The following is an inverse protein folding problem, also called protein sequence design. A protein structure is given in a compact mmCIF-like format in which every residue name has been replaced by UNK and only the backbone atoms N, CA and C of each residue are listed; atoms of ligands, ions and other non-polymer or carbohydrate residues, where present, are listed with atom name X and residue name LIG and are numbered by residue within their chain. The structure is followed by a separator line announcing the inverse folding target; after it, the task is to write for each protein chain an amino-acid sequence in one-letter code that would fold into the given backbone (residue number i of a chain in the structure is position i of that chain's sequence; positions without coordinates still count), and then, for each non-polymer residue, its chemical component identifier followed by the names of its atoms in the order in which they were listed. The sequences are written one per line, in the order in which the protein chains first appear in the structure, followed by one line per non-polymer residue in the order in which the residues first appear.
data_IF_521424600182
#
_entry.id   IF_521424600182
#
_cell.length_a   1.000
_cell.length_b   1.000
_cell.length_c   1.000
_cell.angle_alpha   90.00
_cell.angle_beta   90.00
_cell.angle_gamma   90.00
#
_symmetry.space_group_name_H-M   'P 1'
#
loop_
_entity.id
_entity.type
_entity.pdbx_description
1 polymer ?
#
# COMPACT_ATOMS: atom_id res chain seq x y z
N UNK A 1 25.80 15.83 16.08
CA UNK A 1 26.00 15.22 14.92
C UNK A 1 25.57 13.94 14.82
N UNK A 2 26.24 12.57 15.61
CA UNK A 2 25.98 11.57 15.63
C UNK A 2 24.68 11.08 16.56
N UNK A 3 24.13 11.69 17.67
CA UNK A 3 22.55 11.92 18.36
C UNK A 3 21.72 12.41 17.69
N UNK A 4 21.81 13.15 16.62
CA UNK A 4 20.79 13.71 15.35
C UNK A 4 20.46 13.06 14.66
N UNK A 5 21.65 12.33 14.45
CA UNK A 5 21.30 10.74 13.14
C UNK A 5 20.41 9.64 13.72
N UNK A 6 20.84 9.67 15.08
CA UNK A 6 19.92 8.35 15.61
C UNK A 6 18.48 8.43 16.21
N UNK A 7 18.49 9.83 16.48
CA UNK A 7 17.01 9.98 16.84
C UNK A 7 16.08 10.57 15.42
N UNK A 8 16.11 10.78 14.37
CA UNK A 8 16.49 10.91 13.15
C UNK A 8 15.46 9.54 12.70
N UNK A 9 16.56 8.48 12.78
CA UNK A 9 16.47 7.20 12.04
C UNK A 9 15.52 6.45 13.29
N UNK A 10 15.18 6.51 14.65
CA UNK A 10 14.49 6.25 15.50
C UNK A 10 12.66 6.50 15.11
N UNK A 11 13.13 8.30 15.20
CA UNK A 11 11.51 8.56 14.34
C UNK A 11 11.07 8.23 13.14
N UNK A 12 11.99 7.51 12.22
CA UNK A 12 11.69 7.06 11.01
C UNK A 12 11.41 5.40 10.87
N UNK A 13 11.45 5.20 11.91
CA UNK A 13 11.50 3.16 12.63
C UNK A 13 10.42 3.50 13.23
N UNK A 14 9.56 4.34 14.18
CA UNK A 14 8.72 4.61 14.73
C UNK A 14 7.39 4.95 14.22
N UNK A 15 7.64 5.84 13.33
CA UNK A 15 6.65 6.57 11.89
C UNK A 15 6.35 5.37 10.87
N UNK A 16 7.41 4.34 11.17
CA UNK A 16 6.84 3.21 9.98
C UNK A 16 6.13 1.95 10.88
N UNK A 17 6.71 1.80 12.17
CA UNK A 17 5.68 1.04 13.23
C UNK A 17 4.17 1.60 13.19
N UNK A 18 4.18 2.82 13.52
CA UNK A 18 2.50 3.33 13.67
C UNK A 18 1.93 3.32 12.71
N UNK A 19 2.57 3.60 11.48
CA UNK A 19 1.66 3.41 10.04
C UNK A 19 1.18 1.91 9.15
N UNK A 20 2.43 0.64 9.88
CA UNK A 20 1.98 -0.67 9.33
C UNK A 20 1.16 -0.79 10.94
N UNK A 21 1.07 -0.47 11.78
CA UNK A 21 -0.27 -1.08 12.81
C UNK A 21 -1.47 -0.24 12.76
N UNK A 22 -1.59 1.21 11.89
CA UNK A 22 -2.49 1.60 11.59
C UNK A 22 -2.97 0.77 10.31
N UNK A 23 -2.02 0.44 9.37
CA UNK A 23 -2.60 -0.18 8.33
C UNK A 23 -3.48 -1.87 8.52
N UNK A 24 -2.55 -1.96 9.61
CA UNK A 24 -2.66 -3.36 10.52
C UNK A 24 -4.32 -3.29 11.22
N UNK A 25 -4.42 -1.91 11.28
CA UNK A 25 -6.07 -1.79 11.75
C UNK A 25 -7.11 -0.99 10.74
N UNK A 26 -7.10 -0.99 9.27
CA UNK A 26 -7.63 -0.85 8.08
C UNK A 26 -8.00 -2.35 7.69
N UNK A 27 -6.51 -3.16 7.92
CA UNK A 27 -6.46 -4.30 6.87
C UNK A 27 -7.81 -5.33 8.00
N UNK A 28 -8.59 -5.43 8.52
CA UNK A 28 -9.62 -6.32 9.38
C UNK A 28 -10.28 -7.16 8.63
N UNK A 29 -10.01 -8.14 7.84
CA UNK A 29 -10.18 -9.72 7.53
C UNK A 29 -8.87 -10.59 7.32
N UNK A 30 -8.71 -11.17 8.87
CA UNK A 30 -7.79 -12.28 8.72
C UNK A 30 -7.65 -13.17 9.46
N UNK A 31 -8.26 -14.33 9.26
CA UNK A 31 -8.57 -15.15 10.02
C UNK A 31 -7.55 -16.08 10.80
N UNK A 32 -7.30 -15.89 11.94
CA UNK A 32 -6.07 -16.51 13.01
C UNK A 32 -5.45 -18.18 12.36
N UNK A 33 -6.20 -18.76 11.06
CA UNK A 33 -5.41 -20.17 10.64
C UNK A 33 -4.27 -20.35 10.05
N UNK A 34 -3.89 -19.13 8.81
CA UNK A 34 -2.98 -18.63 8.36
C UNK A 34 -1.90 -17.82 8.70
N UNK A 35 -1.34 -17.86 9.86
CA UNK A 35 -0.40 -16.75 10.40
C UNK A 35 1.15 -17.75 10.56
N UNK A 36 1.35 -18.75 10.26
CA UNK A 36 2.52 -19.51 10.20
C UNK A 36 2.92 -19.01 8.74
N UNK A 37 2.24 -19.77 7.46
CA UNK A 37 2.13 -19.83 6.42
C UNK A 37 2.54 -18.44 5.73
N UNK A 38 2.27 -17.05 6.54
CA UNK A 38 2.46 -15.90 6.20
C UNK A 38 3.77 -15.79 6.38
N UNK A 39 4.59 -15.74 7.11
CA UNK A 39 6.27 -15.53 7.42
C UNK A 39 7.08 -16.24 6.24
N UNK A 40 6.70 -17.58 5.81
CA UNK A 40 7.78 -18.14 5.07
C UNK A 40 7.35 -17.27 3.44
N UNK A 41 5.90 -17.35 2.94
CA UNK A 41 5.70 -16.39 1.63
C UNK A 41 6.17 -14.88 1.82
N UNK A 42 5.59 -14.28 3.16
CA UNK A 42 6.67 -12.87 2.88
C UNK A 42 7.86 -12.50 2.86
N UNK A 43 8.76 -13.64 3.55
CA UNK A 43 10.19 -13.80 3.51
C UNK A 43 10.51 -13.85 1.79
N UNK A 44 9.38 -15.23 1.30
CA UNK A 44 10.19 -15.37 -0.29
C UNK A 44 9.63 -14.44 -1.20
N UNK A 45 8.10 -13.41 -1.00
CA UNK A 45 7.80 -12.91 -1.69
C UNK A 45 8.53 -11.30 -1.67
N UNK A 46 9.01 -10.79 -0.73
CA UNK A 46 9.33 -9.74 -0.53
C UNK A 46 10.86 -9.57 -1.01
N UNK A 47 11.73 -10.86 -0.86
CA UNK A 47 13.24 -10.70 -1.73
C UNK A 47 12.80 -10.62 -3.18
N UNK A 48 11.71 -10.74 -3.76
CA UNK A 48 11.07 -10.71 -5.18
C UNK A 48 10.81 -8.74 -5.13
N UNK A 49 10.79 -7.70 -4.22
CA UNK A 49 10.32 -6.84 -4.07
C UNK A 49 11.21 -5.82 -4.00
N UNK A 50 12.39 -6.49 -3.98
CA UNK A 50 14.18 -5.70 -3.91
C UNK A 50 14.52 -5.61 -5.25
N UNK A 51 14.42 -6.90 -6.14
CA UNK A 51 14.47 -7.08 -7.62
C UNK A 51 13.46 -6.93 -8.68
N UNK A 52 12.31 -6.12 -8.49
CA UNK A 52 11.96 -5.33 -9.22
C UNK A 52 11.77 -4.32 -9.71
N UNK A 53 11.55 -4.04 -10.97
CA UNK A 53 11.79 -2.89 -11.65
C UNK A 53 11.12 -1.72 -11.17
N UNK A 54 9.68 -1.94 -11.84
CA UNK A 54 8.20 -1.52 -11.24
C UNK A 54 7.63 -2.27 -10.26
N UNK A 55 6.77 -2.11 -9.76
CA UNK A 55 5.78 -1.97 -8.70
C UNK A 55 4.83 -1.64 -8.91
N UNK A 56 3.43 -2.35 -8.91
CA UNK A 56 1.81 -1.71 -9.37
C UNK A 56 1.20 -2.27 -7.95
N UNK A 57 0.62 -1.50 -7.88
CA UNK A 57 -0.15 -1.73 -6.31
C UNK A 57 -1.57 -1.26 -6.50
N UNK A 58 -2.38 -1.96 -6.20
CA UNK A 58 -4.06 -1.82 -6.30
C UNK A 58 -4.86 -2.07 -5.32
N UNK A 59 -6.19 -1.47 -4.79
CA UNK A 59 -6.33 -1.59 -3.54
C UNK A 59 -8.11 -1.52 -3.76
N UNK A 60 -9.15 -2.70 -3.47
CA UNK A 60 -10.15 -2.67 -3.52
C UNK A 60 -10.46 -2.45 -2.00
N UNK A 61 -11.78 -1.39 -1.96
CA UNK A 61 -12.18 -0.70 -1.02
C UNK A 61 -13.64 -1.04 -0.69
N UNK A 62 -13.88 -1.04 0.39
CA UNK A 62 -15.47 -0.87 0.77
C UNK A 62 -16.54 -0.03 0.17
N UNK A 63 -16.15 0.73 -0.80
CA UNK A 63 -17.06 1.83 -1.27
C UNK A 63 -15.89 3.22 -1.80
N UNK A 64 -16.16 3.59 -2.59
CA UNK A 64 -15.47 4.57 -3.47
C UNK A 64 -15.88 6.26 -2.72
N UNK A 65 -17.35 6.82 -3.24
CA UNK A 65 -17.44 7.62 -2.80
C UNK A 65 -18.70 7.90 -1.60
N UNK A 66 -18.28 8.86 -0.56
CA UNK A 66 -18.97 8.32 0.77
C UNK A 66 -20.33 9.10 0.31
N UNK A 67 -20.49 10.47 -0.48
CA UNK A 67 -22.06 10.77 -0.31
C UNK A 67 -21.51 11.18 -2.21
N UNK A 68 -23.23 11.70 -2.65
CA UNK A 68 -23.01 12.29 -4.01
C UNK A 68 -22.46 13.29 -4.35
N UNK A 69 -22.64 14.54 -3.61
CA UNK A 69 -22.12 15.81 -3.56
C UNK A 69 -20.14 15.55 -3.36
N UNK A 70 -20.20 14.53 -3.22
CA UNK A 70 -18.34 13.93 -2.81
C UNK A 70 -17.88 13.57 -3.59
N UNK A 71 -18.48 13.22 -5.03
CA UNK A 71 -17.57 12.92 -6.21
C UNK A 71 -16.77 14.04 -6.92
N UNK A 72 -15.72 13.68 -7.01
CA UNK A 72 -14.26 14.88 -7.77
C UNK A 72 -15.10 14.99 -9.25
N UNK A 73 -15.29 16.28 -9.46
CA UNK A 73 -15.57 17.22 -10.61
C UNK A 73 -14.40 17.83 -11.76
N UNK A 74 -14.53 17.89 -12.92
CA UNK A 74 -12.93 18.09 -13.60
C UNK A 74 -13.00 19.62 -13.44
N UNK A 75 -14.00 20.26 -12.69
CA UNK A 75 -13.81 21.71 -12.25
C UNK A 75 -13.43 22.15 -10.74
N UNK A 76 -13.08 20.78 -10.25
CA UNK A 76 -12.67 21.36 -8.60
C UNK A 76 -11.34 21.37 -8.93
N UNK A 77 -10.95 22.23 -8.24
CA UNK A 77 -9.61 22.52 -7.71
C UNK A 77 -8.76 21.09 -7.28
N UNK A 78 -7.58 20.87 -7.35
CA UNK A 78 -6.90 20.10 -7.00
C UNK A 78 -6.85 19.66 -5.57
N UNK A 79 -6.76 20.93 -4.86
CA UNK A 79 -6.62 20.74 -3.44
C UNK A 79 -8.10 20.48 -3.16
N UNK A 80 -9.37 20.60 -3.50
CA UNK A 80 -10.76 19.71 -3.50
C UNK A 80 -11.24 18.30 -3.12
N UNK A 81 -10.28 18.28 -4.38
CA UNK A 81 -10.31 16.60 -5.24
C UNK A 81 -9.37 16.18 -4.38
N UNK A 82 -8.36 16.32 -3.43
CA UNK A 82 -7.83 15.45 -2.39
C UNK A 82 -8.59 15.51 -1.45
N UNK A 83 -9.27 16.24 -0.81
CA UNK A 83 -10.08 16.36 0.33
C UNK A 83 -11.43 15.65 0.01
N UNK A 84 -11.66 15.42 -0.85
CA UNK A 84 -12.87 14.83 -0.92
C UNK A 84 -12.43 12.99 -0.92
N UNK A 85 -11.49 13.11 -2.00
CA UNK A 85 -10.81 11.63 -1.76
C UNK A 85 -10.44 11.13 -0.59
N UNK A 86 -10.10 12.25 0.36
CA UNK A 86 -8.74 11.65 1.42
C UNK A 86 -10.39 11.47 2.64
N UNK A 87 -11.35 11.73 2.30
CA UNK A 87 -12.76 11.64 3.13
C UNK A 87 -13.40 10.82 3.05
N UNK A 88 -13.53 9.74 1.73
CA UNK A 88 -13.78 8.92 1.35
C UNK A 88 -12.74 7.54 1.51
N UNK A 89 -11.45 7.48 1.54
CA UNK A 89 -10.83 7.17 2.25
C UNK A 89 -10.33 6.84 3.94
N UNK A 90 -10.29 7.27 4.40
CA UNK A 90 -11.09 7.51 6.12
C UNK A 90 -12.32 7.40 6.24
N UNK A 91 -13.51 6.74 6.12
CA UNK A 91 -14.53 6.30 5.70
C UNK A 91 -14.52 4.66 5.56
N UNK A 92 -14.28 4.63 3.93
CA UNK A 92 -13.91 3.05 3.67
C UNK A 92 -12.94 2.11 4.17
N UNK A 93 -13.18 0.80 4.57
CA UNK A 93 -12.00 0.00 4.80
C UNK A 93 -11.28 -0.65 3.48
N UNK A 94 -9.73 -1.35 3.43
CA UNK A 94 -9.41 -1.84 2.29
C UNK A 94 -9.55 -3.28 2.02
N UNK A 95 -10.13 -3.95 1.59
CA UNK A 95 -11.09 -5.67 1.35
C UNK A 95 -9.76 -6.02 0.82
N UNK A 96 -9.26 -5.90 -0.40
CA UNK A 96 -7.71 -6.37 -0.34
C UNK A 96 -6.89 -5.11 -0.95
N UNK A 97 -5.62 -5.77 -1.03
CA UNK A 97 -4.07 -5.07 -1.18
C UNK A 97 -3.65 -6.14 -2.29
N UNK A 98 -3.85 -5.76 -3.53
CA UNK A 98 -3.29 -6.22 -4.55
C UNK A 98 -1.83 -5.58 -4.90
N UNK A 99 -0.72 -6.26 -5.24
CA UNK A 99 0.60 -5.92 -5.61
C UNK A 99 0.81 -6.61 -6.51
N UNK A 100 1.45 -5.92 -8.13
CA UNK A 100 2.24 -6.89 -9.07
C UNK A 100 3.59 -6.75 -9.24
N UNK A 101 4.56 -7.20 -9.38
CA UNK A 101 6.04 -6.95 -9.03
C UNK A 101 6.17 -6.78 -11.10
N UNK A 102 6.88 -5.89 -11.20
CA UNK A 102 7.18 -6.08 -12.36
C UNK A 102 9.00 -6.63 -12.91
N UNK A 103 9.38 -6.79 -13.64
CA UNK A 103 10.47 -7.09 -14.15
C UNK A 103 10.93 -6.78 -15.54
N UNK A 104 11.41 -5.85 -16.29
CA UNK A 104 12.12 -5.70 -17.76
C UNK A 104 13.38 -6.83 -17.49
N UNK A 105 12.95 -7.52 -19.21
CA UNK A 105 14.03 -8.28 -19.58
C UNK A 105 14.58 -7.73 -20.80
N UNK A 106 15.78 -6.81 -20.69
CA UNK A 106 16.53 -6.34 -21.73
C UNK A 106 16.87 -7.39 -23.09
N UNK A 107 17.13 -8.73 -22.79
CA UNK A 107 16.88 -9.33 -23.84
C UNK A 107 15.95 -9.77 -24.81
N UNK A 108 14.77 -9.65 -24.39
CA UNK A 108 13.85 -10.24 -24.97
C UNK A 108 12.65 -8.43 -25.10
N UNK A 109 13.01 -7.64 -24.68
CA UNK A 109 12.39 -6.53 -24.78
C UNK A 109 10.93 -6.30 -23.86
N UNK A 110 11.13 -7.18 -23.24
CA UNK A 110 9.76 -6.78 -22.87
C UNK A 110 9.32 -7.32 -20.80
N UNK A 111 8.34 -6.94 -20.25
CA UNK A 111 7.93 -6.85 -19.00
C UNK A 111 7.03 -8.45 -18.49
N UNK A 112 7.70 -8.89 -17.45
CA UNK A 112 7.58 -9.98 -16.83
C UNK A 112 6.73 -9.26 -15.51
N UNK A 113 5.44 -9.74 -15.40
CA UNK A 113 4.58 -9.36 -14.35
C UNK A 113 4.31 -10.49 -12.99
N UNK A 114 4.60 -10.63 -11.74
CA UNK A 114 4.60 -11.51 -11.17
C UNK A 114 3.55 -11.10 -9.60
N UNK A 115 2.25 -11.56 -10.13
CA UNK A 115 1.28 -10.66 -8.95
C UNK A 115 1.15 -11.14 -7.71
N UNK A 116 1.20 -10.50 -6.12
CA UNK A 116 1.22 -10.89 -4.89
C UNK A 116 -0.32 -10.79 -4.59
N UNK A 117 -0.70 -11.88 -4.34
CA UNK A 117 -2.13 -12.57 -3.81
C UNK A 117 -1.94 -13.08 -2.48
#
# INVERSE_FOLDING_TARGET
MEKEKKEVREREEEWSCQKLADLRRKLLVWSSSKKSAWHDQVCTKMNNVGTADFRAIDLEMTGVTRAPWGESFEFDRFGVQYLKAKDSAEKFAIVQFGICLFRYDDHRHSLTGVPLK
#
